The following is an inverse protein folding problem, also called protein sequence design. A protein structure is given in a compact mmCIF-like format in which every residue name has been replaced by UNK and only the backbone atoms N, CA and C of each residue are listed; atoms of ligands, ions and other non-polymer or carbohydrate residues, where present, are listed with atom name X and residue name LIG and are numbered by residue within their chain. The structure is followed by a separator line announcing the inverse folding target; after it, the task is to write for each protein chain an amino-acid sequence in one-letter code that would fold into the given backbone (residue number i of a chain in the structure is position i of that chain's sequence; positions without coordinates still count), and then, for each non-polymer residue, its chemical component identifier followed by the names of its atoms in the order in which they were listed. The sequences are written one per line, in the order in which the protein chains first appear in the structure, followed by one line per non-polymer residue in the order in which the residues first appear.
data_IF_168279756741
#
_entry.id   IF_168279756741
#
_cell.length_a   1.000
_cell.length_b   1.000
_cell.length_c   1.000
_cell.angle_alpha   90.00
_cell.angle_beta   90.00
_cell.angle_gamma   90.00
#
_symmetry.space_group_name_H-M   'P 1'
#
loop_
_entity.id
_entity.type
_entity.pdbx_description
1 polymer ?
#
# COMPACT_ATOMS: atom_id res chain seq x y z
N UNK A 1 6.70 -12.36 4.86
CA UNK A 1 6.61 -11.65 3.95
C UNK A 1 8.02 -11.17 3.65
N UNK A 2 8.45 -10.50 2.33
CA UNK A 2 9.51 -10.61 1.64
C UNK A 2 9.71 -9.37 0.85
N UNK A 3 10.04 -8.03 1.27
CA UNK A 3 9.69 -6.72 0.66
C UNK A 3 10.19 -7.07 -0.87
N UNK A 4 11.63 -7.89 -1.11
CA UNK A 4 12.29 -7.95 -2.27
C UNK A 4 11.01 -9.12 -3.43
N UNK A 5 10.45 -9.98 -2.74
CA UNK A 5 9.75 -10.81 -3.63
C UNK A 5 8.42 -10.76 -3.62
N UNK A 6 7.62 -9.95 -2.53
CA UNK A 6 6.47 -10.01 -2.26
C UNK A 6 6.27 -8.63 -2.78
N UNK A 7 4.67 -8.57 -3.38
CA UNK A 7 4.02 -7.61 -4.04
C UNK A 7 2.82 -6.76 -3.52
N UNK A 8 2.95 -5.53 -3.32
CA UNK A 8 1.72 -4.27 -2.75
C UNK A 8 0.47 -4.81 -3.34
N UNK A 9 -0.93 -5.17 -2.58
CA UNK A 9 -2.23 -5.40 -3.26
C UNK A 9 -2.78 -3.83 -2.84
N UNK A 10 -2.54 -3.10 -1.63
CA UNK A 10 -3.65 -2.39 -1.28
C UNK A 10 -2.70 -1.10 -0.23
N UNK A 11 -3.01 -0.24 -0.56
CA UNK A 11 -2.39 0.70 0.40
C UNK A 11 -3.71 1.70 1.12
N UNK A 12 -3.58 1.65 2.33
CA UNK A 12 -4.32 2.79 3.08
C UNK A 12 -4.10 3.52 4.58
N UNK A 13 -4.05 4.83 4.67
CA UNK A 13 -3.61 5.75 5.25
C UNK A 13 -4.48 6.82 5.92
N UNK A 14 -4.86 7.43 6.93
CA UNK A 14 -5.34 8.43 7.54
C UNK A 14 -4.76 9.50 8.21
N UNK A 15 -4.95 10.66 7.36
CA UNK A 15 -4.11 12.03 7.57
C UNK A 15 -4.72 12.22 8.95
N UNK A 16 -3.87 12.51 9.95
CA UNK A 16 -4.58 13.22 11.26
C UNK A 16 -3.86 14.43 11.78
N UNK A 17 -4.87 15.84 11.89
CA UNK A 17 -4.26 17.04 12.73
C UNK A 17 -5.01 16.80 13.71
N UNK A 18 -4.36 17.44 14.98
CA UNK A 18 -5.05 17.59 15.97
C UNK A 18 -6.06 16.75 16.76
N UNK A 19 -5.93 15.26 16.79
CA UNK A 19 -6.46 14.48 16.96
C UNK A 19 -7.83 14.07 16.01
N UNK A 20 -7.99 14.68 14.96
CA UNK A 20 -9.09 14.53 13.97
C UNK A 20 -8.44 14.30 12.92
N UNK A 21 -9.39 13.39 11.87
CA UNK A 21 -9.09 12.65 10.78
C UNK A 21 -9.23 13.75 9.58
N UNK A 22 -8.46 14.28 8.18
CA UNK A 22 -8.43 15.37 7.38
C UNK A 22 -8.76 15.01 6.70
N UNK A 23 -7.51 13.86 6.62
CA UNK A 23 -7.87 13.51 4.75
C UNK A 23 -7.53 11.67 4.77
N UNK A 24 -7.99 11.15 3.51
CA UNK A 24 -8.05 9.37 3.79
C UNK A 24 -7.44 9.43 2.57
N UNK A 25 -6.43 7.83 2.40
CA UNK A 25 -6.08 7.32 1.31
C UNK A 25 -6.58 5.91 1.00
N UNK A 26 -7.11 5.36 0.11
CA UNK A 26 -7.15 4.11 -0.05
C UNK A 26 -6.99 3.68 -1.42
N UNK A 27 -6.30 2.30 -1.83
CA UNK A 27 -6.36 2.03 -3.25
C UNK A 27 -6.20 1.04 -3.16
N UNK A 28 -6.89 -0.15 -4.20
CA UNK A 28 -6.21 -1.83 -4.52
C UNK A 28 -5.47 -1.55 -5.43
N UNK A 29 -4.14 -2.25 -5.16
CA UNK A 29 -3.17 -2.28 -6.33
C UNK A 29 -2.89 -3.19 -7.27
N UNK A 30 -3.14 -3.42 -8.37
CA UNK A 30 -2.85 -4.45 -9.45
C UNK A 30 -1.28 -4.65 -9.11
N UNK A 31 -1.07 -6.04 -8.53
CA UNK A 31 0.43 -6.59 -8.43
C UNK A 31 1.19 -7.01 -9.58
N UNK A 32 0.19 -7.37 -10.52
CA UNK A 32 0.37 -8.20 -12.04
C UNK A 32 1.14 -9.11 -12.37
N UNK A 33 0.72 -10.07 -10.91
CA UNK A 33 0.66 -11.02 -11.08
C UNK A 33 -0.66 -11.85 -10.10
N UNK A 34 -1.04 -13.11 -10.59
CA UNK A 34 -2.25 -13.47 -9.56
C UNK A 34 -2.07 -13.84 -8.04
N UNK A 35 -2.98 -13.31 -7.10
CA UNK A 35 -2.90 -13.41 -5.49
C UNK A 35 -3.27 -15.19 -5.35
N UNK A 36 -2.36 -15.38 -4.52
CA UNK A 36 -2.34 -17.19 -4.21
C UNK A 36 -3.73 -17.06 -3.16
N UNK A 37 -4.89 -18.10 -3.08
CA UNK A 37 -5.99 -18.28 -2.45
C UNK A 37 -5.72 -18.00 -1.23
N UNK A 38 -4.70 -18.13 -0.39
CA UNK A 38 -4.73 -18.08 1.07
C UNK A 38 -3.95 -16.75 1.49
N UNK A 39 -4.10 -15.87 0.73
CA UNK A 39 -3.32 -14.65 0.83
C UNK A 39 -4.94 -13.64 0.07
N UNK A 40 -5.68 -14.44 -0.35
CA UNK A 40 -7.37 -13.79 -0.44
C UNK A 40 -7.89 -14.08 0.51
N UNK A 41 -7.88 -15.20 1.08
CA UNK A 41 -8.44 -15.63 2.31
C UNK A 41 -8.02 -14.80 3.87
N UNK A 42 -6.67 -15.15 3.88
CA UNK A 42 -6.61 -13.88 4.96
C UNK A 42 -6.78 -12.47 5.07
N UNK A 43 -6.45 -12.13 4.17
CA UNK A 43 -6.93 -10.50 3.55
C UNK A 43 -8.25 -9.72 2.86
N UNK A 44 -9.11 -10.97 2.35
CA UNK A 44 -10.05 -11.14 1.26
C UNK A 44 -10.43 -10.16 0.11
N UNK A 45 -9.17 -10.19 -0.59
CA UNK A 45 -8.78 -9.40 -1.60
C UNK A 45 -8.53 -10.45 -2.75
N UNK A 46 -9.41 -10.72 -3.78
CA UNK A 46 -8.97 -11.35 -4.41
C UNK A 46 -8.47 -10.88 -5.78
N UNK A 47 -8.60 -11.66 -7.11
CA UNK A 47 -7.73 -11.06 -8.37
C UNK A 47 -8.90 -10.45 -9.02
N UNK A 48 -10.30 -10.18 -8.80
CA UNK A 48 -11.04 -9.20 -9.14
C UNK A 48 -10.75 -7.73 -9.04
N UNK A 49 -10.68 -7.78 -7.55
CA UNK A 49 -10.55 -6.60 -6.51
C UNK A 49 -8.95 -5.45 -7.07
N UNK A 50 -8.12 -6.28 -7.53
CA UNK A 50 -7.02 -5.85 -8.10
C UNK A 50 -7.02 -5.53 -9.77
N UNK A 51 -7.71 -6.26 -10.73
CA UNK A 51 -7.55 -6.39 -11.74
C UNK A 51 -7.16 -5.31 -12.55
N UNK A 52 -8.04 -4.41 -12.59
CA UNK A 52 -8.28 -3.08 -13.01
C UNK A 52 -7.45 -1.87 -11.84
N UNK A 53 -7.15 -1.58 -10.81
CA UNK A 53 -6.19 -1.00 -10.27
C UNK A 53 -5.01 -0.71 -11.03
N UNK A 54 -4.67 0.51 -10.26
CA UNK A 54 -3.55 0.74 -10.56
C UNK A 54 -2.25 -0.05 -9.95
N UNK A 55 -1.21 0.16 -10.56
CA UNK A 55 -0.01 -0.33 -10.41
C UNK A 55 0.87 0.55 -9.63
N UNK A 56 1.38 -0.47 -8.31
CA UNK A 56 2.53 0.32 -7.40
C UNK A 56 3.37 1.62 -8.20
N UNK A 57 3.51 1.27 -8.89
CA UNK A 57 4.27 2.47 -9.98
C UNK A 57 3.58 3.41 -10.52
N UNK A 58 1.92 3.41 -10.94
CA UNK A 58 1.47 4.63 -10.72
C UNK A 58 0.57 5.51 -9.45
N UNK A 59 1.09 4.58 -8.61
CA UNK A 59 -0.18 5.11 -7.59
C UNK A 59 1.21 5.80 -6.04
N UNK A 60 2.31 5.13 -6.11
CA UNK A 60 3.40 5.30 -5.43
C UNK A 60 3.85 6.91 -5.36
N UNK A 61 3.99 7.66 -6.42
CA UNK A 61 4.25 9.22 -6.07
C UNK A 61 3.24 9.53 -5.50
N UNK A 62 2.13 10.01 -6.40
CA UNK A 62 0.49 10.06 -5.72
C UNK A 62 0.66 9.95 -4.17
N UNK A 63 1.15 8.92 -3.24
CA UNK A 63 1.15 8.07 -2.14
C UNK A 63 2.32 9.45 -1.13
N UNK A 64 2.85 9.36 -1.95
CA UNK A 64 4.13 10.29 -0.98
C UNK A 64 4.07 11.67 -1.17
N UNK A 65 3.31 12.14 -2.54
CA UNK A 65 2.39 13.50 -2.12
C UNK A 65 1.57 13.67 -0.75
N UNK A 66 0.90 12.47 -0.83
CA UNK A 66 -0.06 12.46 0.16
C UNK A 66 0.68 12.50 1.56
N UNK A 67 1.87 12.18 1.64
CA UNK A 67 2.11 12.00 3.22
C UNK A 67 3.07 13.19 3.17
N UNK A 68 3.64 13.63 2.08
CA UNK A 68 4.15 15.15 2.64
C UNK A 68 5.21 14.65 3.59
N UNK A 69 5.40 15.95 4.28
CA UNK A 69 6.55 15.61 5.61
C UNK A 69 5.91 15.19 6.68
N UNK A 70 4.52 14.73 6.77
CA UNK A 70 3.61 14.34 8.16
C UNK A 70 5.10 12.99 8.43
N UNK A 71 4.66 12.43 9.95
CA UNK A 71 5.27 11.45 10.96
C UNK A 71 4.24 9.91 10.51
N UNK A 72 4.89 9.34 9.61
CA UNK A 72 4.21 7.75 9.60
C UNK A 72 4.20 6.99 10.67
N UNK A 73 2.97 6.53 11.16
CA UNK A 73 3.14 6.04 12.29
C UNK A 73 2.19 4.46 11.71
N UNK A 74 2.55 3.26 11.90
CA UNK A 74 2.34 1.94 11.47
C UNK A 74 2.58 0.96 12.60
N UNK A 75 1.63 -0.07 13.33
CA UNK A 75 1.97 -1.00 13.73
C UNK A 75 2.93 -1.95 12.62
N UNK A 76 4.21 -2.06 13.48
CA UNK A 76 5.17 -2.95 12.93
C UNK A 76 6.00 -2.08 12.16
N UNK A 77 5.89 -0.49 11.26
CA UNK A 77 6.23 0.23 10.83
C UNK A 77 7.38 0.00 9.80
N UNK A 78 8.61 -0.70 10.70
CA UNK A 78 9.90 -1.15 9.93
C UNK A 78 9.32 -2.13 7.85
N UNK A 79 8.29 -3.14 8.48
CA UNK A 79 8.08 -3.53 7.40
C UNK A 79 7.45 -2.88 6.41
N UNK A 80 6.40 -2.07 6.48
CA UNK A 80 5.98 -1.31 5.50
C UNK A 80 6.59 -0.32 4.76
N UNK A 81 7.98 0.49 5.71
CA UNK A 81 8.59 1.67 5.34
C UNK A 81 9.80 0.35 4.40
N UNK A 82 9.92 -0.70 4.74
CA UNK A 82 10.76 -1.55 4.05
C UNK A 82 10.05 -1.85 2.55
N UNK A 83 8.71 -2.09 2.60
CA UNK A 83 8.05 -2.36 1.10
C UNK A 83 8.11 -1.06 -0.03
N UNK A 84 8.27 -0.09 0.87
CA UNK A 84 7.95 1.22 0.20
C UNK A 84 9.03 1.90 -0.30
N UNK A 85 10.13 1.96 0.28
CA UNK A 85 11.85 1.85 -0.18
C UNK A 85 11.82 1.37 -1.46
N UNK A 86 11.60 -0.01 -1.20
CA UNK A 86 12.00 -1.06 -2.35
C UNK A 86 11.14 -0.57 -3.62
N UNK A 87 10.13 0.22 -3.85
CA UNK A 87 8.85 0.23 -4.68
C UNK A 87 9.44 2.28 -5.31
N UNK A 88 9.97 2.88 -4.11
CA UNK A 88 10.36 4.04 -4.33
C UNK A 88 11.94 4.31 -4.71
N UNK A 89 12.85 3.26 -4.97
CA UNK A 89 14.29 3.22 -5.40
C UNK A 89 14.05 3.17 -6.98
N UNK A 90 13.27 2.88 -7.86
CA UNK A 90 13.57 3.17 -9.47
C UNK A 90 13.68 4.49 -10.13
#
# INVERSE_FOLDING_TARGET
MNSTKDKIIEISALKINNGAIIDEFNTFINPQVSIPEDISKLTNITNDDVKCSPTIADILETFLEFIGDSVLVAHNAEFDVGFLKINAKK
#
